data_IF_159879614125
#
_entry.id   IF_159879614125
#
_cell.length_a   1.000
_cell.length_b   1.000
_cell.length_c   1.000
_cell.angle_alpha   90.00
_cell.angle_beta   90.00
_cell.angle_gamma   90.00
#
_symmetry.space_group_name_H-M   'P 1'
#
loop_
_entity.id
_entity.type
_entity.pdbx_description
1 polymer ?
#
# COMPACT_ATOMS: atom_id res chain seq x y z
N UNK A 1 -5.45 10.39 -26.48
CA UNK A 1 -5.01 9.51 -25.19
C UNK A 1 -5.99 8.44 -25.85
N UNK A 2 -5.77 7.07 -26.65
CA UNK A 2 -6.70 6.11 -26.33
C UNK A 2 -6.64 5.42 -25.14
N UNK A 3 -8.13 5.36 -24.18
CA UNK A 3 -8.11 4.71 -23.22
C UNK A 3 -9.26 3.07 -23.83
N UNK A 4 -8.78 1.71 -23.32
CA UNK A 4 -9.72 0.87 -23.62
C UNK A 4 -10.41 0.69 -22.57
N UNK A 5 -12.05 0.11 -22.37
CA UNK A 5 -12.73 0.20 -21.23
C UNK A 5 -13.40 -1.08 -21.70
N UNK A 6 -13.18 -2.13 -20.76
CA UNK A 6 -13.79 -3.32 -20.27
C UNK A 6 -14.65 -3.58 -19.47
N UNK A 7 -16.08 -3.71 -19.45
CA UNK A 7 -17.01 -4.41 -18.01
C UNK A 7 -17.09 -5.72 -18.20
N UNK A 8 -17.15 -6.17 -16.85
CA UNK A 8 -17.04 -7.04 -16.73
C UNK A 8 -18.08 -7.67 -15.67
N UNK A 9 -18.88 -8.75 -15.89
CA UNK A 9 -20.31 -8.83 -15.65
C UNK A 9 -20.53 -10.61 -15.97
N UNK A 10 -20.70 -11.64 -14.69
CA UNK A 10 -20.77 -12.79 -14.64
C UNK A 10 -20.09 -13.89 -15.61
N UNK A 11 -18.54 -13.79 -15.38
CA UNK A 11 -18.17 -14.10 -16.60
C UNK A 11 -17.65 -13.63 -18.01
N UNK A 12 -18.99 -12.48 -18.45
CA UNK A 12 -18.73 -11.80 -19.44
C UNK A 12 -17.72 -10.60 -19.58
N UNK A 13 -17.43 -10.15 -20.83
CA UNK A 13 -16.71 -9.22 -21.07
C UNK A 13 -16.98 -8.56 -22.16
N UNK A 14 -17.10 -7.49 -21.88
CA UNK A 14 -17.56 -6.46 -22.88
C UNK A 14 -16.63 -5.22 -23.71
N UNK A 15 -16.67 -4.69 -24.71
CA UNK A 15 -15.69 -3.93 -24.92
C UNK A 15 -16.82 -2.51 -24.73
N UNK A 16 -16.33 -1.79 -23.93
CA UNK A 16 -16.70 -0.27 -23.64
C UNK A 16 -16.38 0.82 -24.75
N UNK A 17 -17.37 1.26 -25.70
CA UNK A 17 -17.50 2.17 -26.32
C UNK A 17 -17.79 4.17 -25.38
N UNK A 18 -18.53 3.78 -24.85
CA UNK A 18 -18.65 4.94 -23.95
C UNK A 18 -18.97 4.95 -22.65
N UNK A 19 -18.77 5.62 -21.47
CA UNK A 19 -19.26 5.73 -20.18
C UNK A 19 -18.91 6.99 -19.40
N UNK A 20 -20.31 6.74 -18.87
CA UNK A 20 -21.08 8.09 -17.99
C UNK A 20 -20.98 7.91 -16.85
N UNK A 21 -20.64 8.24 -15.76
CA UNK A 21 -20.94 8.26 -14.72
C UNK A 21 -21.45 9.53 -13.81
N UNK A 22 -22.76 9.71 -13.39
CA UNK A 22 -23.53 10.92 -12.80
C UNK A 22 -23.81 10.79 -11.50
N UNK A 23 -23.47 11.28 -10.53
CA UNK A 23 -23.83 11.90 -9.34
C UNK A 23 -24.12 13.29 -9.43
N UNK A 24 -25.64 13.14 -8.64
CA UNK A 24 -26.05 14.10 -8.14
C UNK A 24 -26.32 14.71 -6.81
N UNK A 25 -26.52 15.76 -6.34
CA UNK A 25 -26.90 16.45 -5.24
C UNK A 25 -27.63 17.65 -5.34
N UNK A 26 -29.11 17.42 -4.57
CA UNK A 26 -29.82 18.40 -4.98
C UNK A 26 -29.42 19.60 -3.82
N UNK A 27 -30.25 20.63 -4.13
CA UNK A 27 -29.65 21.83 -3.52
C UNK A 27 -30.92 22.40 -3.19
N UNK A 28 -31.03 23.67 -2.32
CA UNK A 28 -32.19 24.07 -1.73
C UNK A 28 -32.00 25.77 -2.64
N UNK A 29 -32.85 26.57 -2.25
CA UNK A 29 -33.19 27.81 -2.60
C UNK A 29 -32.37 28.44 -2.36
N UNK A 30 -31.43 28.57 -1.84
CA UNK A 30 -30.35 29.29 -1.54
C UNK A 30 -29.02 28.53 -2.09
N UNK A 31 -28.95 27.53 -2.95
CA UNK A 31 -27.74 26.91 -3.55
C UNK A 31 -26.98 25.93 -2.64
N UNK A 32 -27.67 25.94 -1.43
CA UNK A 32 -27.09 25.19 -0.30
C UNK A 32 -27.05 23.70 -1.19
N UNK A 33 -26.26 22.94 -1.17
CA UNK A 33 -26.51 21.33 -0.82
C UNK A 33 -27.77 20.85 0.25
N UNK A 34 -28.40 20.30 -0.34
CA UNK A 34 -29.95 19.93 0.57
C UNK A 34 -30.08 18.78 0.67
N UNK A 35 -29.52 17.81 -0.05
CA UNK A 35 -29.31 15.96 0.33
C UNK A 35 -27.96 15.97 0.00
N UNK A 36 -27.86 14.26 0.67
CA UNK A 36 -26.48 13.58 0.16
C UNK A 36 -26.21 12.92 -1.13
N UNK A 37 -25.17 13.45 -1.85
CA UNK A 37 -25.11 13.61 -3.06
C UNK A 37 -25.39 11.55 -3.30
N UNK A 38 -26.15 11.25 -4.41
CA UNK A 38 -26.61 10.19 -4.77
C UNK A 38 -25.45 9.77 -6.13
N UNK A 39 -25.54 8.40 -6.11
CA UNK A 39 -25.16 8.46 -7.65
C UNK A 39 -26.45 8.00 -8.31
N UNK A 40 -26.83 8.21 -9.56
CA UNK A 40 -27.86 8.75 -10.29
C UNK A 40 -27.99 7.67 -11.43
N UNK A 41 -26.60 7.18 -12.05
CA UNK A 41 -26.91 6.17 -12.43
C UNK A 41 -25.20 5.61 -13.36
N UNK A 42 -24.97 4.22 -13.80
CA UNK A 42 -23.82 4.31 -14.66
C UNK A 42 -24.29 4.19 -15.97
N UNK A 43 -24.03 4.92 -16.93
CA UNK A 43 -24.28 4.89 -18.37
C UNK A 43 -23.06 4.39 -19.73
N UNK A 44 -23.38 3.17 -19.81
CA UNK A 44 -22.95 2.25 -20.41
C UNK A 44 -23.09 2.26 -22.02
N UNK A 45 -22.24 2.48 -22.80
CA UNK A 45 -22.42 2.20 -24.10
C UNK A 45 -21.35 1.23 -24.61
N UNK A 46 -21.82 0.11 -25.28
CA UNK A 46 -21.51 -1.36 -25.59
C UNK A 46 -21.15 -1.39 -26.95
N UNK A 47 -20.40 -2.13 -27.86
CA UNK A 47 -21.03 -2.66 -28.94
C UNK A 47 -21.72 -4.21 -28.73
N UNK A 48 -22.90 -3.93 -29.51
CA UNK A 48 -24.08 -4.55 -29.72
C UNK A 48 -23.54 -6.26 -30.41
N UNK A 49 -23.78 -7.57 -29.63
CA UNK A 49 -23.46 -8.74 -30.46
C UNK A 49 -24.19 -9.84 -30.11
N UNK A 50 -24.37 -10.73 -30.85
CA UNK A 50 -25.16 -12.27 -31.10
C UNK A 50 -25.28 -12.51 -29.34
N UNK A 51 -24.28 -12.34 -28.62
CA UNK A 51 -24.16 -12.81 -27.20
C UNK A 51 -24.77 -12.05 -26.26
N UNK A 52 -25.74 -11.02 -26.97
CA UNK A 52 -26.54 -10.16 -25.60
C UNK A 52 -27.66 -10.65 -24.56
N UNK A 53 -27.55 -11.83 -24.52
CA UNK A 53 -28.99 -12.64 -23.67
C UNK A 53 -28.80 -12.16 -22.48
N UNK A 54 -27.47 -12.38 -21.90
CA UNK A 54 -27.57 -11.72 -20.91
C UNK A 54 -28.00 -10.24 -20.31
N UNK A 55 -27.71 -9.25 -21.33
CA UNK A 55 -28.08 -8.06 -21.23
C UNK A 55 -30.07 -8.12 -21.17
N UNK A 56 -30.18 -8.84 -21.87
CA UNK A 56 -31.41 -8.49 -21.93
C UNK A 56 -32.99 -9.30 -21.29
N UNK A 57 -31.55 -10.79 -20.48
CA UNK A 57 -32.53 -10.99 -19.23
C UNK A 57 -32.11 -9.88 -18.04
N UNK A 58 -31.08 -9.60 -17.87
CA UNK A 58 -30.64 -8.68 -16.39
C UNK A 58 -32.08 -7.37 -17.00
N UNK A 59 -32.50 -6.57 -17.91
CA UNK A 59 -33.33 -5.79 -17.91
C UNK A 59 -35.05 -6.20 -18.19
N UNK A 60 -35.16 -7.51 -18.38
CA UNK A 60 -36.62 -8.24 -18.46
C UNK A 60 -36.97 -9.04 -16.62
N UNK A 61 -36.02 -8.98 -16.13
CA UNK A 61 -36.39 -9.81 -14.88
C UNK A 61 -36.36 -8.61 -13.64
N UNK A 62 -37.82 -8.49 -13.16
CA UNK A 62 -37.88 -7.65 -12.32
C UNK A 62 -36.72 -7.53 -11.10
N UNK A 63 -36.25 -8.60 -10.46
CA UNK A 63 -35.31 -9.04 -9.78
C UNK A 63 -33.99 -9.24 -9.22
N UNK A 64 -33.59 -9.48 -10.90
CA UNK A 64 -32.28 -10.17 -11.00
C UNK A 64 -31.30 -8.54 -10.77
N UNK A 65 -30.43 -9.13 -9.56
CA UNK A 65 -29.44 -8.17 -9.36
C UNK A 65 -27.66 -8.67 -9.93
N UNK A 66 -26.88 -8.18 -10.45
CA UNK A 66 -26.29 -8.53 -10.95
C UNK A 66 -24.70 -7.61 -10.07
N UNK A 67 -23.69 -8.72 -10.26
CA UNK A 67 -22.43 -7.69 -9.72
C UNK A 67 -21.48 -7.97 -10.75
N UNK A 68 -20.34 -6.73 -10.70
CA UNK A 68 -19.23 -6.97 -11.95
C UNK A 68 -18.08 -5.58 -11.48
N UNK A 69 -17.30 -5.15 -12.32
CA UNK A 69 -16.72 -4.10 -12.83
C UNK A 69 -16.03 -3.80 -13.96
N UNK A 70 -15.47 -2.15 -13.75
CA UNK A 70 -15.19 -1.45 -15.03
C UNK A 70 -14.00 -1.63 -15.06
N UNK A 71 -13.03 -1.49 -16.00
CA UNK A 71 -11.90 -1.53 -15.95
C UNK A 71 -11.49 -1.28 -17.19
N UNK A 72 -11.20 0.59 -16.74
CA UNK A 72 -9.86 1.70 -17.92
C UNK A 72 -8.59 0.85 -17.90
N UNK A 73 -7.84 0.69 -18.92
CA UNK A 73 -6.64 0.51 -19.52
C UNK A 73 -5.92 1.53 -20.02
N UNK A 74 -4.72 1.43 -19.05
CA UNK A 74 -4.03 2.79 -19.57
C UNK A 74 -3.52 3.13 -21.23
N UNK A 75 -2.76 4.05 -21.76
CA UNK A 75 -2.70 3.83 -23.33
C UNK A 75 -1.59 2.77 -23.77
N UNK A 76 -0.94 2.10 -22.84
CA UNK A 76 -0.22 0.95 -23.30
C UNK A 76 -1.24 -0.21 -23.36
N UNK A 77 -1.97 0.01 -22.79
CA UNK A 77 -3.72 -1.35 -23.04
C UNK A 77 -2.62 -2.68 -21.76
N UNK A 78 -1.62 -2.51 -21.27
CA UNK A 78 -1.24 -3.56 -20.17
C UNK A 78 -1.40 -3.12 -18.73
N UNK A 79 -1.64 -1.85 -18.16
CA UNK A 79 -1.66 -1.42 -16.94
C UNK A 79 -3.46 -1.09 -16.88
N UNK A 80 -4.22 -1.88 -15.74
CA UNK A 80 -5.09 -1.29 -14.61
C UNK A 80 -5.04 0.66 -14.62
N UNK A 81 -5.67 0.79 -15.20
CA UNK A 81 -5.56 3.12 -14.93
C UNK A 81 -7.05 3.09 -13.75
N UNK A 82 -8.39 2.57 -14.32
CA UNK A 82 -9.24 2.87 -13.21
C UNK A 82 -10.40 1.88 -13.02
N UNK A 83 -10.34 1.43 -12.23
CA UNK A 83 -11.48 0.38 -11.52
C UNK A 83 -12.79 0.56 -11.20
N UNK A 84 -13.80 0.12 -11.19
CA UNK A 84 -14.81 1.06 -10.66
C UNK A 84 -15.66 -1.05 -10.62
N UNK A 85 -16.18 -0.90 -9.45
CA UNK A 85 -16.62 -2.24 -8.83
C UNK A 85 -18.02 -2.26 -8.11
N UNK A 86 -19.11 -2.89 -8.66
CA UNK A 86 -20.41 -2.60 -8.32
C UNK A 86 -21.10 -4.28 -8.24
N UNK A 87 -21.83 -4.15 -6.94
CA UNK A 87 -22.99 -5.14 -6.11
C UNK A 87 -24.30 -4.53 -6.13
N UNK A 88 -24.93 -5.47 -5.95
CA UNK A 88 -26.65 -5.25 -6.39
C UNK A 88 -26.97 -4.48 -7.28
N UNK A 89 -26.70 -4.64 -8.26
CA UNK A 89 -27.04 -4.23 -9.70
C UNK A 89 -28.12 -3.96 -10.80
N UNK A 90 -28.90 -3.26 -10.64
CA UNK A 90 -30.10 -3.61 -11.63
C UNK A 90 -30.25 -3.27 -12.71
N UNK A 91 -30.26 -3.50 -13.88
CA UNK A 91 -30.66 -2.33 -15.22
C UNK A 91 -31.51 -2.28 -15.43
N UNK A 92 -31.90 -0.92 -15.43
CA UNK A 92 -33.20 0.10 -15.82
C UNK A 92 -33.40 0.47 -16.84
N UNK A 93 -32.66 0.95 -17.75
CA UNK A 93 -32.47 1.03 -19.18
C UNK A 93 -31.89 0.13 -19.93
N UNK A 94 -32.28 -0.15 -21.59
CA UNK A 94 -32.06 -0.82 -22.24
C UNK A 94 -32.22 -0.33 -23.48
N UNK A 95 -31.11 0.27 -24.42
CA UNK A 95 -31.24 0.73 -25.57
C UNK A 95 -30.70 0.50 -26.40
N UNK A 96 -30.87 -0.49 -27.28
CA UNK A 96 -30.35 -1.10 -28.88
C UNK A 96 -30.87 -0.06 -30.12
N UNK A 97 -29.18 0.51 -30.98
CA UNK A 97 -29.68 1.18 -31.85
C UNK A 97 -28.87 0.97 -33.01
N UNK A 98 -29.23 0.44 -33.92
CA UNK A 98 -28.52 0.50 -35.29
C UNK A 98 -28.55 1.45 -36.54
N UNK A 99 -27.43 1.42 -36.92
CA UNK A 99 -27.28 2.66 -38.03
C UNK A 99 -25.94 1.90 -39.24
N UNK A 100 -26.94 1.82 -40.25
CA UNK A 100 -26.40 0.96 -41.79
C UNK A 100 -24.99 1.86 -42.18
N UNK A 101 -25.16 3.06 -41.80
CA UNK A 101 -23.65 4.19 -42.32
C UNK A 101 -23.33 4.48 -41.71
N UNK A 102 -23.22 4.20 -40.11
CA UNK A 102 -21.63 4.16 -39.06
C UNK A 102 -20.59 3.64 -39.34
N UNK A 103 -19.80 3.76 -38.69
CA UNK A 103 -18.43 3.31 -37.90
C UNK A 103 -19.00 2.25 -37.37
N UNK A 104 -19.35 2.26 -36.09
CA UNK A 104 -20.09 1.58 -35.10
C UNK A 104 -21.65 1.13 -35.95
N UNK A 105 -22.13 0.18 -36.35
CA UNK A 105 -23.68 -0.19 -36.82
C UNK A 105 -24.53 -0.15 -35.81
N UNK A 106 -23.75 -1.40 -34.85
CA UNK A 106 -24.79 -1.62 -34.05
C UNK A 106 -24.16 -1.26 -32.50
N UNK A 107 -25.21 -1.01 -31.42
CA UNK A 107 -24.57 -0.20 -30.30
C UNK A 107 -25.64 -0.47 -29.58
N UNK A 108 -25.54 -0.29 -27.84
CA UNK A 108 -26.06 -1.02 -27.16
C UNK A 108 -25.75 0.44 -25.77
N UNK A 109 -26.61 1.12 -25.38
CA UNK A 109 -26.86 1.61 -24.17
C UNK A 109 -27.79 0.92 -23.10
N UNK A 110 -26.62 1.00 -22.13
CA UNK A 110 -27.42 0.55 -20.75
C UNK A 110 -27.57 1.52 -19.60
N UNK A 111 -28.28 1.78 -18.80
CA UNK A 111 -28.44 2.58 -17.48
C UNK A 111 -28.51 1.56 -16.43
N UNK A 112 -27.55 1.36 -15.67
CA UNK A 112 -27.16 0.66 -14.54
C UNK A 112 -27.50 1.39 -13.06
N UNK A 113 -27.83 0.66 -12.63
CA UNK A 113 -28.06 1.23 -11.11
C UNK A 113 -27.73 0.40 -10.10
N UNK A 114 -26.18 0.70 -9.53
CA UNK A 114 -26.24 -0.23 -8.45
C UNK A 114 -26.54 -0.02 -6.98
N UNK A 115 -26.66 -1.06 -6.18
CA UNK A 115 -27.31 -0.26 -4.72
C UNK A 115 -25.67 0.14 -3.95
N UNK A 116 -24.37 -0.92 -4.24
CA UNK A 116 -23.33 -0.27 -3.84
C UNK A 116 -21.95 -0.37 -4.92
N UNK A 117 -21.49 1.06 -4.95
CA UNK A 117 -20.97 1.56 -6.01
C UNK A 117 -19.62 1.74 -5.24
N UNK A 118 -18.32 1.33 -6.26
CA UNK A 118 -16.86 1.91 -5.55
C UNK A 118 -16.21 2.11 -6.58
N UNK A 119 -15.62 3.42 -6.12
CA UNK A 119 -14.42 4.06 -7.26
C UNK A 119 -13.04 3.78 -7.04
N UNK A 120 -12.50 3.94 -7.93
CA UNK A 120 -11.06 4.01 -8.03
C UNK A 120 -10.17 4.60 -7.03
N UNK A 121 -10.85 5.32 -6.07
CA UNK A 121 -9.99 6.03 -5.10
C UNK A 121 -10.36 5.48 -3.89
N UNK A 122 -11.20 4.89 -3.76
CA UNK A 122 -11.55 3.53 -2.64
C UNK A 122 -13.13 4.32 -2.07
N UNK A 123 -13.71 5.54 -2.55
CA UNK A 123 -15.34 5.91 -1.88
C UNK A 123 -15.80 4.73 -2.60
N UNK A 124 -16.82 4.29 -1.23
CA UNK A 124 -17.88 3.37 -1.62
C UNK A 124 -19.51 4.66 -1.52
N UNK A 125 -20.07 4.49 -2.20
CA UNK A 125 -21.78 5.09 -2.22
C UNK A 125 -22.92 3.81 -2.20
N UNK A 126 -23.69 3.92 -1.57
CA UNK A 126 -24.51 2.74 -0.41
C UNK A 126 -25.84 3.21 -0.96
N UNK A 127 -26.84 2.62 -1.30
CA UNK A 127 -28.21 2.83 -1.29
C UNK A 127 -28.97 2.02 -0.45
N UNK A 128 -30.58 2.58 0.13
CA UNK A 128 -31.00 1.79 1.33
C UNK A 128 -31.63 0.56 0.76
N UNK A 129 -31.05 -0.09 -0.50
CA UNK A 129 -32.04 -0.92 -0.80
C UNK A 129 -30.60 -2.17 -1.22
N UNK A 130 -29.99 -1.69 -0.86
CA UNK A 130 -28.61 -2.86 -0.79
C UNK A 130 -29.10 -4.18 -0.27
N UNK A 131 -28.68 -5.93 -0.67
CA UNK A 131 -29.13 -6.59 -0.34
C UNK A 131 -27.91 -7.33 0.06
N UNK A 132 -26.72 -7.61 -0.85
CA UNK A 132 -25.44 -8.04 -0.20
C UNK A 132 -24.76 -6.75 -0.16
N UNK A 133 -23.65 -7.09 1.20
CA UNK A 133 -23.11 -6.79 1.82
C UNK A 133 -21.72 -7.19 1.75
N UNK A 134 -21.13 -6.94 0.62
CA UNK A 134 -19.49 -7.47 -0.62
C UNK A 134 -18.21 -6.56 0.40
N UNK A 135 -19.36 -6.16 1.38
CA UNK A 135 -17.48 -5.32 2.85
C UNK A 135 -18.24 -6.12 3.77
N UNK A 136 -19.29 -7.20 4.15
CA UNK A 136 -19.58 -8.08 5.48
C UNK A 136 -18.19 -9.20 5.22
N UNK A 137 -17.12 -8.60 4.92
CA UNK A 137 -15.89 -9.19 5.76
C UNK A 137 -15.15 -8.44 5.70
N UNK A 138 -15.60 -6.94 6.03
CA UNK A 138 -15.04 -5.65 6.55
C UNK A 138 -16.61 -4.99 7.62
N UNK A 139 -17.16 -5.71 8.45
CA UNK A 139 -16.86 -4.52 9.55
C UNK A 139 -16.27 -3.99 9.66
N UNK A 140 -15.93 -2.20 10.23
CA UNK A 140 -15.42 -1.12 10.37
C UNK A 140 -15.02 -1.81 11.69
N UNK A 141 -13.96 -2.87 12.15
CA UNK A 141 -13.13 -3.10 13.24
C UNK A 141 -12.51 -1.52 13.06
N UNK A 142 -12.55 -1.42 14.71
CA UNK A 142 -12.05 -0.24 15.00
C UNK A 142 -10.32 -0.58 14.55
N UNK A 143 -9.55 -0.16 13.75
CA UNK A 143 -8.38 -0.89 12.91
C UNK A 143 -7.77 -1.77 13.69
N UNK A 144 -7.82 -2.73 13.06
CA UNK A 144 -7.38 -4.08 13.17
C UNK A 144 -6.54 -4.31 11.69
N UNK A 145 -5.35 -3.87 11.58
CA UNK A 145 -4.08 -3.98 11.00
C UNK A 145 -4.67 -5.46 9.97
N UNK A 146 -4.74 -5.43 8.45
CA UNK A 146 -4.48 -6.68 8.19
C UNK A 146 -3.18 -8.05 9.00
N UNK A 147 -4.19 -9.07 10.06
CA UNK A 147 -3.39 -10.11 9.94
C UNK A 147 -3.66 -11.07 9.50
N UNK A 148 -2.35 -11.04 7.96
CA UNK A 148 -2.04 -11.92 7.57
C UNK A 148 -2.24 -13.01 9.01
N UNK A 149 -2.31 -14.08 8.71
CA UNK A 149 -2.45 -15.48 9.15
C UNK A 149 -1.24 -15.91 10.09
N UNK A 150 -1.30 -15.28 11.35
CA UNK A 150 -0.07 -15.15 12.13
C UNK A 150 -0.10 -16.29 12.77
N UNK A 151 1.00 -17.84 12.17
CA UNK A 151 1.58 -18.04 13.12
C UNK A 151 1.68 -18.17 14.68
N UNK A 152 0.69 -18.60 15.23
CA UNK A 152 0.35 -18.70 16.92
C UNK A 152 1.97 -18.90 17.72
N UNK A 153 2.74 -19.03 17.11
CA UNK A 153 4.08 -19.22 17.31
C UNK A 153 5.11 -18.50 17.42
N UNK A 154 4.64 -17.87 19.20
CA UNK A 154 5.30 -16.46 19.53
C UNK A 154 7.07 -16.78 19.91
N UNK A 155 8.19 -16.17 19.20
CA UNK A 155 9.32 -16.39 19.27
C UNK A 155 9.97 -15.53 20.30
N UNK A 156 10.95 -16.41 20.96
CA UNK A 156 11.65 -16.32 22.39
C UNK A 156 13.30 -16.05 22.22
N UNK A 157 13.88 -14.90 22.05
CA UNK A 157 15.52 -14.81 21.81
C UNK A 157 15.78 -14.80 23.66
N UNK A 158 17.04 -15.27 23.52
CA UNK A 158 17.26 -15.15 24.59
C UNK A 158 18.40 -13.86 24.50
N UNK A 159 19.28 -13.18 25.79
CA UNK A 159 20.39 -12.55 26.14
C UNK A 159 20.92 -12.94 25.14
N UNK A 160 22.23 -12.37 24.49
CA UNK A 160 23.34 -12.42 23.66
C UNK A 160 23.35 -13.41 22.35
N UNK A 161 21.87 -13.70 21.83
CA UNK A 161 21.47 -14.13 20.96
C UNK A 161 21.81 -13.07 19.43
N UNK A 162 22.32 -13.71 18.56
CA UNK A 162 22.74 -13.06 17.31
C UNK A 162 21.67 -13.05 15.64
N UNK A 163 20.28 -13.86 16.19
CA UNK A 163 19.70 -14.26 14.81
C UNK A 163 19.47 -13.41 13.37
N UNK A 164 19.72 -12.01 13.94
CA UNK A 164 19.42 -11.22 12.68
C UNK A 164 20.78 -10.34 12.53
N UNK A 165 20.48 -10.19 11.24
CA UNK A 165 21.37 -9.29 10.27
C UNK A 165 20.80 -8.00 10.03
N UNK A 166 21.74 -6.82 10.17
CA UNK A 166 21.43 -5.60 9.77
C UNK A 166 22.11 -4.69 9.41
N UNK A 167 21.78 -4.19 7.83
CA UNK A 167 21.89 -3.50 6.84
C UNK A 167 22.01 -2.19 6.92
N UNK A 168 22.90 -1.00 7.03
CA UNK A 168 22.48 0.81 6.67
C UNK A 168 22.77 0.35 5.37
N UNK A 169 22.50 1.71 4.55
CA UNK A 169 22.27 2.13 3.51
C UNK A 169 22.24 3.58 3.85
N UNK A 170 23.81 4.49 3.27
CA UNK A 170 23.01 5.93 3.72
C UNK A 170 23.28 6.25 2.12
N UNK A 171 22.60 7.14 1.80
CA UNK A 171 22.21 7.63 0.78
C UNK A 171 22.45 8.74 0.36
N UNK A 172 22.83 9.70 0.56
CA UNK A 172 23.67 11.49 0.74
C UNK A 172 23.96 11.76 2.36
N UNK A 173 24.71 11.98 2.85
CA UNK A 173 25.15 12.59 3.49
C UNK A 173 26.50 13.62 3.12
N UNK A 174 26.48 14.87 3.70
CA UNK A 174 27.42 16.25 3.48
C UNK A 174 27.70 17.37 3.98
N UNK A 175 28.64 17.41 4.45
CA UNK A 175 28.20 19.21 5.20
C UNK A 175 29.98 18.95 5.87
N UNK A 176 29.77 20.44 6.20
CA UNK A 176 31.70 20.83 7.39
C UNK A 176 30.66 21.14 8.50
N UNK A 177 31.30 20.30 9.59
CA UNK A 177 31.11 20.22 10.98
C UNK A 177 29.79 19.90 11.19
N UNK A 178 28.64 20.06 10.53
CA UNK A 178 27.19 19.62 10.37
C UNK A 178 26.89 18.76 8.99
N UNK A 179 26.08 17.53 8.95
CA UNK A 179 26.02 16.72 8.50
C UNK A 179 24.50 16.53 8.42
N UNK A 180 23.88 16.58 7.01
CA UNK A 180 22.50 16.60 6.86
C UNK A 180 22.86 15.55 5.88
N UNK A 181 21.69 14.02 6.23
CA UNK A 181 21.59 12.97 5.26
C UNK A 181 20.63 12.22 5.49
N UNK A 182 20.45 11.45 4.37
CA UNK A 182 19.27 9.94 4.77
C UNK A 182 19.55 8.71 4.81
N UNK A 183 19.37 8.28 5.39
CA UNK A 183 19.91 7.15 6.01
C UNK A 183 18.62 5.90 5.98
N UNK A 184 18.93 4.15 5.76
CA UNK A 184 17.99 3.35 5.55
C UNK A 184 18.52 2.57 6.75
N UNK A 185 18.04 2.10 7.55
CA UNK A 185 18.26 0.71 8.03
C UNK A 185 17.14 -0.30 7.79
N UNK A 186 17.97 -1.45 7.30
CA UNK A 186 17.70 -2.79 7.28
C UNK A 186 17.53 -3.94 8.00
N UNK A 187 16.64 -4.32 8.60
CA UNK A 187 17.06 -5.88 8.90
C UNK A 187 16.51 -7.11 8.56
N UNK A 188 17.01 -8.22 8.93
CA UNK A 188 16.39 -9.32 8.10
C UNK A 188 17.11 -10.44 8.77
N UNK A 189 16.68 -11.66 8.90
CA UNK A 189 16.84 -12.89 9.48
C UNK A 189 17.97 -13.74 8.87
N UNK A 190 18.95 -14.09 9.76
CA UNK A 190 20.11 -15.16 8.99
C UNK A 190 19.35 -16.51 8.98
N UNK A 191 20.03 -17.23 7.98
CA UNK A 191 20.01 -18.67 7.66
C UNK A 191 20.09 -19.40 9.10
N UNK A 192 20.03 -19.21 10.59
CA UNK A 192 19.34 -19.55 11.62
C UNK A 192 18.58 -19.27 11.83
N UNK A 193 18.06 -18.33 11.71
CA UNK A 193 16.67 -18.05 12.41
C UNK A 193 15.27 -18.99 12.27
N UNK A 194 14.00 -18.81 13.39
CA UNK A 194 13.52 -19.45 12.71
C UNK A 194 12.27 -19.18 10.99
N UNK A 195 12.18 -20.51 10.94
CA UNK A 195 11.12 -20.53 9.64
C UNK A 195 9.97 -19.31 9.16
N UNK A 196 9.56 -19.24 10.54
CA UNK A 196 8.12 -18.02 10.37
C UNK A 196 8.60 -16.61 9.98
N UNK A 197 10.29 -16.53 10.41
CA UNK A 197 10.72 -15.19 10.13
C UNK A 197 11.42 -14.93 8.74
N UNK A 198 11.74 -16.05 8.24
CA UNK A 198 12.68 -16.01 7.29
C UNK A 198 12.14 -15.21 6.17
N UNK A 199 12.44 -14.66 5.69
CA UNK A 199 11.82 -13.29 4.45
C UNK A 199 11.48 -12.17 4.72
N UNK A 200 10.99 -12.03 6.05
CA UNK A 200 10.59 -10.97 6.74
C UNK A 200 11.70 -10.21 6.37
N UNK A 201 11.43 -8.56 6.19
CA UNK A 201 12.43 -7.77 5.96
C UNK A 201 11.83 -6.46 6.75
N UNK A 202 12.58 -6.25 7.60
CA UNK A 202 11.94 -4.55 8.71
C UNK A 202 12.91 -3.59 7.85
N UNK A 203 12.57 -2.44 8.24
CA UNK A 203 13.21 -1.22 7.50
C UNK A 203 13.21 0.23 8.49
N UNK A 204 13.51 0.71 8.69
CA UNK A 204 13.49 2.35 9.10
C UNK A 204 14.54 3.47 8.26
N UNK A 205 13.73 4.41 7.88
CA UNK A 205 14.45 5.34 7.21
C UNK A 205 14.25 6.95 7.96
N UNK A 206 15.64 7.53 7.53
CA UNK A 206 15.29 8.95 8.61
C UNK A 206 16.09 10.02 7.86
N UNK A 207 16.00 11.14 7.59
CA UNK A 207 16.77 12.27 7.67
C UNK A 207 17.10 12.19 9.07
N UNK A 208 18.47 11.90 9.26
CA UNK A 208 19.12 11.78 10.40
C UNK A 208 20.51 13.44 9.73
N UNK A 209 20.40 14.23 11.20
CA UNK A 209 21.43 15.34 11.07
C UNK A 209 22.49 14.71 12.03
N UNK A 210 23.53 15.44 11.83
CA UNK A 210 24.51 14.25 12.79
C UNK A 210 25.90 15.94 12.54
N UNK A 211 26.60 16.15 13.75
CA UNK A 211 28.18 16.83 14.04
C UNK A 211 28.74 15.84 13.87
N UNK A 212 29.74 16.22 13.06
CA UNK A 212 31.18 15.50 12.95
C UNK A 212 32.04 16.28 12.48
N UNK A 213 33.24 15.93 12.95
CA UNK A 213 34.49 16.06 12.46
C UNK A 213 35.47 16.00 11.65
N UNK A 214 35.74 16.33 10.59
CA UNK A 214 35.80 16.02 9.08
C UNK A 214 35.21 16.29 7.73
N UNK A 215 35.27 15.91 6.62
CA UNK A 215 34.68 16.53 5.36
C UNK A 215 33.84 15.44 5.11
N UNK A 216 32.62 14.71 5.74
CA UNK A 216 31.86 14.11 5.95
C UNK A 216 30.88 13.95 4.33
N UNK A 217 31.75 13.42 3.22
CA UNK A 217 30.58 13.55 2.16
C UNK A 217 30.56 11.66 1.94
N UNK A 218 29.69 11.52 2.39
CA UNK A 218 29.17 9.83 2.08
C UNK A 218 28.25 10.11 1.05
N UNK A 219 28.40 9.19 -0.47
CA UNK A 219 27.77 9.23 -1.98
C UNK A 219 27.88 7.73 -1.43
N UNK A 220 26.70 7.09 -1.32
CA UNK A 220 26.21 5.97 -1.05
C UNK A 220 26.94 4.88 -0.53
N UNK A 221 27.09 4.86 0.75
CA UNK A 221 27.52 3.65 1.45
C UNK A 221 26.73 2.56 2.32
N UNK A 222 27.44 1.26 2.03
CA UNK A 222 26.85 -0.10 2.84
C UNK A 222 27.66 -0.21 3.71
N UNK A 223 26.99 -0.72 5.02
CA UNK A 223 27.54 -1.11 6.06
C UNK A 223 26.59 -2.47 6.45
N UNK A 224 27.02 -3.43 7.19
CA UNK A 224 26.45 -5.03 6.74
C UNK A 224 26.98 -5.21 8.34
N UNK A 225 26.34 -6.06 9.77
CA UNK A 225 26.30 -6.35 10.84
C UNK A 225 25.41 -7.33 11.37
N UNK A 226 25.67 -7.80 12.30
CA UNK A 226 25.12 -8.71 13.37
C UNK A 226 24.61 -8.13 14.71
N UNK A 227 23.01 -8.23 14.83
CA UNK A 227 22.34 -8.15 15.74
C UNK A 227 22.66 -8.78 17.20
N UNK A 228 23.16 -8.18 18.36
CA UNK A 228 23.35 -9.08 19.54
C UNK A 228 22.14 -8.18 20.25
N UNK A 229 21.47 -9.09 21.30
CA UNK A 229 20.66 -8.76 22.13
C UNK A 229 21.37 -8.69 23.40
N UNK A 230 21.02 -7.46 24.25
CA UNK A 230 20.78 -7.38 25.31
C UNK A 230 20.00 -7.51 26.76
N UNK A 231 18.96 -7.77 26.08
CA UNK A 231 17.84 -8.23 27.18
C UNK A 231 16.84 -9.37 25.93
N UNK A 232 16.11 -10.35 27.32
CA UNK A 232 15.33 -11.57 26.51
C UNK A 232 14.50 -10.94 25.71
N UNK A 233 13.82 -10.79 24.33
CA UNK A 233 13.27 -10.11 23.47
C UNK A 233 11.89 -11.30 22.75
N UNK A 234 11.10 -10.88 22.44
CA UNK A 234 9.95 -11.66 22.47
C UNK A 234 8.96 -10.84 21.39
N UNK A 235 8.41 -11.41 20.59
CA UNK A 235 7.40 -11.42 19.19
C UNK A 235 7.25 -12.06 19.09
N UNK A 236 5.92 -11.98 17.78
CA UNK A 236 5.26 -13.31 17.01
C UNK A 236 5.88 -12.73 15.13
N UNK A 237 6.16 -11.49 15.19
CA UNK A 237 7.34 -11.27 13.95
C UNK A 237 8.20 -9.95 14.28
N UNK A 238 9.14 -9.74 13.12
CA UNK A 238 10.18 -9.29 12.99
C UNK A 238 9.84 -7.24 13.55
N UNK A 239 8.81 -7.02 13.55
CA UNK A 239 8.45 -5.87 13.76
C UNK A 239 7.95 -5.70 15.37
N UNK A 240 7.23 -7.01 15.32
CA UNK A 240 6.94 -6.82 17.33
C UNK A 240 8.40 -6.78 18.19
N UNK A 241 9.46 -7.65 17.57
CA UNK A 241 10.56 -7.78 18.06
C UNK A 241 11.57 -6.97 18.21
N UNK A 242 11.54 -5.84 16.89
CA UNK A 242 11.97 -4.53 17.48
C UNK A 242 11.29 -3.54 18.50
N UNK A 243 9.58 -3.50 18.14
CA UNK A 243 8.94 -2.58 18.47
C UNK A 243 9.71 -1.85 19.49
N UNK A 244 10.31 -2.48 20.55
CA UNK A 244 10.45 -1.96 22.30
C UNK A 244 11.49 -0.86 21.84
N UNK A 245 11.94 -0.93 20.61
CA UNK A 245 12.99 0.27 20.24
C UNK A 245 12.74 1.32 20.08
N UNK A 246 12.83 2.38 20.93
CA UNK A 246 12.36 3.56 21.25
C UNK A 246 13.09 4.46 20.60
N UNK A 247 14.31 4.77 20.73
CA UNK A 247 15.59 5.27 20.04
C UNK A 247 16.61 4.21 19.97
N UNK A 248 17.70 5.08 18.86
CA UNK A 248 19.02 4.18 18.65
C UNK A 248 20.01 5.63 19.05
N UNK A 249 20.95 5.02 18.91
CA UNK A 249 22.41 6.02 19.36
C UNK A 249 22.84 5.82 17.90
N UNK A 250 23.93 6.34 16.79
CA UNK A 250 24.56 5.63 16.18
C UNK A 250 26.03 6.57 16.10
N UNK A 251 27.18 5.17 16.01
CA UNK A 251 28.66 6.02 16.18
C UNK A 251 29.11 5.38 14.93
N UNK A 252 29.74 5.99 14.06
CA UNK A 252 30.27 5.73 13.08
C UNK A 252 31.99 6.33 13.18
N UNK A 253 32.70 5.53 12.48
CA UNK A 253 34.30 6.16 12.22
C UNK A 253 34.79 5.66 10.83
N UNK A 254 34.67 6.58 10.22
CA UNK A 254 34.82 6.33 8.17
C UNK A 254 36.01 6.92 8.27
N UNK A 255 37.18 5.64 7.89
CA UNK A 255 38.72 6.17 7.28
C UNK A 255 38.95 4.87 6.25
N UNK A 256 38.50 5.02 4.77
CA UNK A 256 38.60 3.89 4.05
C UNK A 256 37.66 2.68 4.33
N UNK A 257 37.58 2.02 5.36
CA UNK A 257 36.69 1.39 5.90
C UNK A 257 35.67 2.33 7.16
N UNK A 258 34.11 2.05 6.42
CA UNK A 258 33.18 2.22 7.45
C UNK A 258 33.15 1.02 8.73
N UNK A 259 33.08 1.55 9.84
CA UNK A 259 32.57 0.70 11.28
C UNK A 259 31.70 1.79 11.98
N UNK A 260 30.41 1.31 11.88
CA UNK A 260 29.28 1.86 12.22
C UNK A 260 28.67 0.73 13.82
N UNK A 261 28.65 1.59 14.88
CA UNK A 261 27.92 1.06 15.79
C UNK A 261 26.49 2.07 16.02
N UNK A 262 25.49 0.70 16.52
CA UNK A 262 24.29 0.98 16.52
C UNK A 262 24.46 0.54 18.07
N UNK A 263 23.34 1.37 18.67
CA UNK A 263 23.26 1.30 20.56
C UNK A 263 21.76 1.40 20.09
N UNK A 264 20.91 0.58 20.40
CA UNK A 264 19.19 0.49 20.59
C UNK A 264 18.91 0.53 22.22
N UNK A 265 17.88 1.10 21.90
CA UNK A 265 17.47 1.30 23.98
C UNK A 265 15.92 1.69 23.80
N UNK A 266 14.79 1.10 24.98
CA UNK A 266 13.88 1.37 25.22
C UNK A 266 12.79 2.37 24.83
N UNK A 267 13.57 3.81 25.74
CA UNK A 267 12.88 4.70 26.08
C UNK A 267 14.21 5.85 26.55
N UNK A 268 13.66 7.19 26.22
CA UNK A 268 14.50 8.35 26.75
C UNK A 268 14.81 8.27 28.11
N UNK A 269 14.11 7.55 29.22
CA UNK A 269 14.25 7.68 30.79
C UNK A 269 14.71 6.56 30.67
N UNK A 270 14.12 5.57 30.91
CA UNK A 270 14.72 4.46 31.17
C UNK A 270 16.46 3.46 30.55
N UNK A 271 16.54 4.34 29.84
CA UNK A 271 17.59 4.00 28.84
C UNK A 271 18.55 2.78 29.02
N UNK A 272 16.96 1.60 28.37
CA UNK A 272 17.85 0.50 28.88
C UNK A 272 18.10 0.01 27.88
N UNK A 273 19.59 -0.57 27.44
CA UNK A 273 19.86 -1.21 26.05
C UNK A 273 19.46 -2.58 25.89
N UNK A 274 18.37 -2.65 24.63
CA UNK A 274 17.74 -3.51 24.13
C UNK A 274 18.73 -4.49 22.92
N UNK A 275 19.56 -3.95 22.06
CA UNK A 275 20.38 -4.59 21.41
C UNK A 275 21.50 -3.74 20.50
N UNK A 276 22.91 -4.44 20.55
CA UNK A 276 23.95 -3.65 19.92
C UNK A 276 24.36 -4.50 18.48
N UNK A 277 24.82 -3.44 17.89
CA UNK A 277 25.23 -3.88 16.15
C UNK A 277 26.58 -3.04 15.94
N UNK A 278 27.36 -3.58 15.25
CA UNK A 278 28.31 -3.99 14.39
C UNK A 278 28.42 -3.97 13.20
N UNK A 279 28.63 -2.75 12.33
CA UNK A 279 28.44 -3.11 11.26
C UNK A 279 30.26 -2.73 10.71
N UNK A 280 30.36 -3.37 9.46
CA UNK A 280 31.54 -3.05 8.30
C UNK A 280 31.15 -2.62 7.52
N UNK A 281 31.71 -2.15 6.44
CA UNK A 281 31.50 -1.36 5.01
C UNK A 281 32.27 -0.57 4.57
N UNK A 282 32.19 -0.64 3.27
CA UNK A 282 32.88 0.19 2.30
C UNK A 282 32.02 1.46 1.61
N UNK A 283 32.72 2.33 1.64
CA UNK A 283 31.79 3.17 -0.18
C UNK A 283 32.79 4.78 -0.54
N UNK A 284 32.44 5.62 -1.11
CA UNK A 284 33.45 6.29 -1.45
C UNK A 284 33.62 7.75 -0.73
N UNK A 285 35.07 7.59 -0.35
CA UNK A 285 35.47 7.99 1.10
C UNK A 285 35.64 9.45 1.34
N UNK A 286 35.02 10.16 2.04
CA UNK A 286 35.64 11.10 3.38
C UNK A 286 35.79 10.21 4.98
N UNK A 287 37.01 11.47 5.41
CA UNK A 287 37.35 10.39 7.13
C UNK A 287 36.04 11.59 7.89
N UNK A 288 35.64 11.23 9.00
CA UNK A 288 34.90 11.44 9.92
C UNK A 288 34.47 10.56 11.33
N UNK A 289 34.26 11.19 12.31
CA UNK A 289 33.47 10.88 12.64
C UNK A 289 31.95 11.32 13.13
N UNK A 290 30.92 10.37 13.35
CA UNK A 290 30.00 11.23 13.32
C UNK A 290 29.06 10.20 14.59
N UNK A 291 27.92 10.95 15.40
CA UNK A 291 27.55 10.68 16.07
C UNK A 291 25.70 10.88 16.06
N UNK A 292 24.81 10.49 16.06
CA UNK A 292 23.60 10.84 15.90
C UNK A 292 22.42 9.94 17.48
N UNK A 293 21.20 10.28 17.60
CA UNK A 293 20.81 9.44 18.44
C UNK A 293 18.96 10.15 17.32
N UNK A 294 18.73 9.30 17.31
CA UNK A 294 17.29 9.33 16.75
C UNK A 294 15.90 8.44 16.84
N UNK A 295 14.77 8.91 16.97
CA UNK A 295 13.65 8.11 17.47
C UNK A 295 13.21 7.36 15.70
N UNK A 296 13.09 5.79 16.44
CA UNK A 296 13.04 4.92 15.44
C UNK A 296 11.26 4.06 15.29
N UNK A 297 11.37 3.96 14.12
CA UNK A 297 9.65 2.90 13.62
C UNK A 297 10.10 2.18 12.88
N UNK A 298 10.50 0.75 13.18
CA UNK A 298 10.77 -0.14 12.14
C UNK A 298 9.44 -0.63 11.46
N UNK A 299 9.27 -0.68 10.16
CA UNK A 299 7.84 -1.35 9.16
C UNK A 299 8.44 -2.35 8.57
N UNK A 300 7.62 -3.43 8.05
CA UNK A 300 7.14 -3.96 7.28
C UNK A 300 8.29 -3.54 6.06
N UNK A 301 9.20 -4.06 5.52
CA UNK A 301 8.99 -3.58 4.07
C UNK A 301 8.45 -4.25 2.95
N UNK A 302 7.38 -4.09 2.34
CA UNK A 302 6.52 -4.22 1.03
C UNK A 302 6.90 -4.78 0.35
#
# INVERSE_FOLDING_TARGET
MIVQGKLFVEGEVRNILAFDLLFEQGTDWSGKPSRKSQLEGVYIHLESTKDDDLFHHWITSNHTMKQGRIIFYGPDGMKEWRKYEFWDCVCVSWQEKFWHNTTDPMGMKLKLIPAIFKTPGGTIAEKNWKISNPFQGYMEVPWEEEEEEKDDQKYYFKKGQSPFEIKEINYVSGGELVTAGYGELEISPKAGAPEGLQGQVISTGGASLGAGIGLPVEVMTGAIGTIEFHQDMEGYDLEDIFSSTGYISVKSISALLKYTRINAYTDTNSNTLLWTANLYGGGVISAGLSGNRSTVKFKRKK
#
